data_IF_356096934590
#
_entry.id   IF_356096934590
#
_cell.length_a   1.000
_cell.length_b   1.000
_cell.length_c   1.000
_cell.angle_alpha   90.00
_cell.angle_beta   90.00
_cell.angle_gamma   90.00
#
_symmetry.space_group_name_H-M   'P 1'
#
loop_
_entity.id
_entity.type
_entity.pdbx_description
1 polymer ?
#
# COMPACT_ATOMS: atom_id res chain seq x y z
N UNK A 1 20.58 7.55 1.70
CA UNK A 1 19.32 6.75 2.58
C UNK A 1 18.58 7.74 1.02
N UNK A 2 17.52 6.06 0.71
CA UNK A 2 16.66 6.51 -0.42
C UNK A 2 15.96 6.98 0.88
N UNK A 3 15.57 8.35 0.82
CA UNK A 3 13.72 8.67 1.61
C UNK A 3 12.79 8.27 0.60
N UNK A 4 11.84 7.34 1.60
CA UNK A 4 10.82 7.56 1.16
C UNK A 4 9.47 7.71 1.31
N UNK A 5 8.54 8.07 0.52
CA UNK A 5 7.55 9.90 1.01
C UNK A 5 6.70 8.49 1.56
N UNK A 6 5.30 9.49 2.43
CA UNK A 6 4.93 9.00 3.14
C UNK A 6 3.43 7.65 2.20
N UNK A 7 3.27 7.78 1.33
CA UNK A 7 2.20 7.35 0.37
C UNK A 7 3.42 5.87 0.37
N UNK A 8 4.69 6.21 -0.11
CA UNK A 8 5.39 4.69 -0.62
C UNK A 8 5.44 3.89 0.84
N UNK A 9 5.66 4.19 2.29
CA UNK A 9 5.46 3.94 3.78
C UNK A 9 4.12 3.28 4.01
N UNK A 10 3.09 3.83 3.71
CA UNK A 10 1.75 3.40 4.06
C UNK A 10 1.87 2.00 2.88
N UNK A 11 2.03 1.97 1.81
CA UNK A 11 1.95 0.90 0.87
C UNK A 11 2.70 -0.24 1.35
N UNK A 12 3.82 -0.39 1.38
CA UNK A 12 4.91 -0.91 1.76
C UNK A 12 3.98 -1.62 3.41
N UNK A 13 4.25 -0.65 4.26
CA UNK A 13 3.22 -1.63 5.41
C UNK A 13 2.16 -2.05 5.20
N UNK A 14 1.20 -1.81 4.43
CA UNK A 14 -0.26 -2.09 4.13
C UNK A 14 0.36 -3.95 3.54
N UNK A 15 1.18 -4.06 2.81
CA UNK A 15 1.67 -5.40 1.90
C UNK A 15 2.58 -6.17 2.98
N UNK A 16 3.13 -5.50 4.37
CA UNK A 16 3.66 -6.22 5.02
C UNK A 16 2.93 -7.13 6.22
N UNK A 17 1.51 -5.88 6.68
CA UNK A 17 0.68 -6.73 7.09
C UNK A 17 -0.25 -7.79 6.67
N UNK A 18 -0.09 -7.47 5.51
CA UNK A 18 -0.69 -8.18 5.09
C UNK A 18 0.35 -10.09 4.88
N UNK A 19 1.59 -9.71 4.35
CA UNK A 19 1.92 -10.97 4.55
C UNK A 19 2.32 -11.58 6.00
N UNK A 20 2.64 -10.47 6.95
CA UNK A 20 2.51 -11.00 8.42
C UNK A 20 1.21 -11.78 9.00
N UNK A 21 -0.08 -10.96 8.09
CA UNK A 21 -1.26 -12.34 8.35
C UNK A 21 -1.22 -13.80 7.49
N UNK A 22 -0.38 -13.69 6.56
CA UNK A 22 -0.27 -15.01 6.25
C UNK A 22 0.56 -15.72 6.54
N UNK A 23 1.79 -15.51 6.95
CA UNK A 23 2.83 -16.31 7.86
C UNK A 23 3.58 -15.60 8.83
N UNK A 24 2.63 -15.09 9.89
CA UNK A 24 2.70 -14.83 11.13
C UNK A 24 4.25 -15.28 11.93
N UNK A 25 4.65 -16.50 11.69
CA UNK A 25 5.69 -17.22 12.04
C UNK A 25 6.81 -17.15 11.82
N UNK A 26 6.81 -15.93 10.69
CA UNK A 26 8.44 -15.40 10.00
C UNK A 26 8.67 -14.37 10.41
N UNK A 27 9.78 -14.65 11.29
CA UNK A 27 10.50 -13.55 12.25
C UNK A 27 10.70 -11.99 11.42
N UNK A 28 11.75 -12.15 10.34
CA UNK A 28 12.01 -11.01 9.22
C UNK A 28 10.89 -10.44 9.09
N UNK A 29 9.90 -10.69 8.91
CA UNK A 29 8.58 -10.47 7.96
C UNK A 29 7.54 -9.77 9.27
N UNK A 30 7.74 -10.28 10.10
CA UNK A 30 7.20 -8.96 11.65
C UNK A 30 8.42 -7.83 11.69
N UNK A 31 9.41 -8.26 12.25
CA UNK A 31 10.63 -7.35 12.30
C UNK A 31 10.31 -6.01 11.26
N UNK A 32 10.13 -6.41 9.90
CA UNK A 32 9.91 -5.57 8.79
C UNK A 32 9.16 -4.27 9.42
N UNK A 33 7.93 -5.01 9.20
CA UNK A 33 6.39 -4.96 9.27
C UNK A 33 6.63 -3.63 10.83
N UNK A 34 6.86 -4.24 11.77
CA UNK A 34 6.80 -3.12 13.26
C UNK A 34 8.10 -1.90 12.91
N UNK A 35 9.02 -2.25 12.30
CA UNK A 35 10.04 -1.05 11.67
C UNK A 35 9.35 -0.09 10.51
N UNK A 36 7.89 -0.12 10.16
CA UNK A 36 7.95 -0.14 8.96
C UNK A 36 6.69 1.15 9.68
N UNK A 37 5.90 0.79 10.69
CA UNK A 37 4.92 0.95 11.49
C UNK A 37 5.31 2.05 12.88
N UNK A 38 6.46 2.00 12.93
CA UNK A 38 7.01 2.91 13.57
C UNK A 38 7.51 4.14 12.58
N UNK A 39 7.48 4.08 11.90
CA UNK A 39 7.87 5.22 10.99
C UNK A 39 6.89 5.46 10.77
N UNK A 40 5.62 5.00 10.37
CA UNK A 40 4.21 5.41 10.21
C UNK A 40 4.12 6.47 11.26
N UNK A 41 3.98 5.87 12.44
CA UNK A 41 3.77 6.22 13.74
C UNK A 41 4.24 8.35 13.64
N UNK A 42 5.36 7.79 13.20
CA UNK A 42 6.20 9.60 13.47
C UNK A 42 5.84 10.80 12.27
N UNK A 43 4.81 10.00 11.87
CA UNK A 43 4.26 11.27 10.51
C UNK A 43 3.41 11.73 11.44
N UNK A 44 3.42 13.16 11.21
CA UNK A 44 2.33 13.94 11.31
C UNK A 44 1.08 13.85 10.90
N UNK A 45 0.27 12.98 10.41
CA UNK A 45 -0.48 12.08 9.90
C UNK A 45 -1.71 11.83 10.24
N UNK A 46 -2.94 12.32 11.05
CA UNK A 46 -4.04 11.35 11.47
C UNK A 46 -3.85 9.96 10.76
N UNK A 47 -4.62 9.03 10.95
CA UNK A 47 -5.40 7.73 10.05
C UNK A 47 -6.44 8.47 8.90
N UNK A 48 -6.16 8.26 7.77
CA UNK A 48 -6.80 8.54 6.80
C UNK A 48 -7.21 7.49 5.95
N UNK A 49 -8.24 8.26 5.42
CA UNK A 49 -9.46 7.09 5.08
C UNK A 49 -9.04 5.76 3.47
N UNK A 50 -7.62 6.60 2.52
CA UNK A 50 -7.29 6.23 1.76
C UNK A 50 -5.69 5.20 2.35
N UNK A 51 -5.88 5.24 3.49
CA UNK A 51 -4.68 3.74 3.60
C UNK A 51 -5.67 2.44 3.97
N UNK A 52 -6.69 2.56 4.17
CA UNK A 52 -7.79 1.39 4.56
C UNK A 52 -8.09 0.67 3.06
N UNK A 53 -7.83 2.29 1.97
CA UNK A 53 -8.60 1.78 1.00
C UNK A 53 -7.18 1.39 0.29
N UNK A 54 -6.25 1.51 0.51
CA UNK A 54 -5.09 1.37 -0.18
C UNK A 54 -4.61 -0.20 0.35
N UNK A 55 -5.16 -0.33 1.74
CA UNK A 55 -4.96 -1.88 2.56
C UNK A 55 -5.66 -2.76 1.23
N UNK A 56 -7.07 -2.26 1.24
CA UNK A 56 -7.87 -3.14 -0.11
C UNK A 56 -7.17 -3.35 -0.76
N UNK A 57 -7.01 -2.50 -1.82
CA UNK A 57 -6.43 -2.77 -3.40
C UNK A 57 -4.70 -3.34 -3.11
N UNK A 58 -4.73 -3.20 -2.48
CA UNK A 58 -3.12 -4.37 -2.00
C UNK A 58 -3.43 -5.82 -1.93
N UNK A 59 -4.51 -6.11 -1.30
CA UNK A 59 -5.45 -7.19 -1.02
C UNK A 59 -6.12 -7.98 -2.22
N UNK A 60 -7.02 -7.21 -3.01
CA UNK A 60 -7.23 -7.21 -4.22
C UNK A 60 -6.09 -7.68 -5.46
N UNK A 61 -4.84 -6.69 -5.32
CA UNK A 61 -3.75 -7.24 -6.46
C UNK A 61 -3.47 -8.36 -5.83
N UNK A 62 -3.28 -8.67 -4.53
CA UNK A 62 -2.63 -10.22 -3.99
C UNK A 62 -3.69 -10.95 -4.73
N UNK A 63 -5.20 -11.12 -4.16
CA UNK A 63 -5.56 -12.51 -4.67
C UNK A 63 -5.45 -11.90 -6.41
N UNK A 64 -5.60 -10.96 -7.00
CA UNK A 64 -6.14 -11.33 -8.18
C UNK A 64 -3.97 -11.77 -9.31
N UNK A 65 -3.33 -11.33 -8.53
CA UNK A 65 -2.02 -12.30 -9.32
C UNK A 65 -2.02 -13.49 -8.87
N UNK A 66 -2.35 -13.78 -7.86
CA UNK A 66 -2.17 -15.58 -7.14
C UNK A 66 -3.28 -15.61 -7.92
N UNK A 67 -4.16 -15.78 -8.48
CA UNK A 67 -5.34 -16.44 -9.93
C UNK A 67 -4.89 -16.57 -10.87
N UNK A 68 -3.63 -15.28 -11.50
CA UNK A 68 -3.10 -15.14 -12.71
C UNK A 68 -2.15 -16.23 -12.46
N UNK A 69 -1.18 -15.97 -11.92
CA UNK A 69 -0.29 -17.11 -11.33
C UNK A 69 -0.53 -18.79 -11.63
N UNK A 70 -1.69 -19.06 -10.83
CA UNK A 70 -2.53 -20.18 -11.20
C UNK A 70 -2.55 -20.81 -12.34
N UNK A 71 -3.45 -19.79 -13.54
CA UNK A 71 -3.66 -20.07 -14.52
C UNK A 71 -2.85 -20.18 -15.73
N UNK A 72 -1.66 -19.71 -15.27
CA UNK A 72 -0.14 -19.95 -15.84
C UNK A 72 0.11 -21.57 -15.70
N UNK A 73 0.41 -21.29 -15.00
CA UNK A 73 1.09 -22.86 -14.25
C UNK A 73 -0.35 -23.58 -14.95
N UNK A 74 -1.55 -23.52 -15.02
CA UNK A 74 -2.27 -24.71 -16.03
C UNK A 74 -2.42 -24.85 -17.34
N UNK A 75 -1.18 -23.14 -17.46
CA UNK A 75 -1.23 -23.13 -19.34
C UNK A 75 -2.80 -22.36 -19.71
N UNK A 76 -3.87 -22.01 -18.85
CA UNK A 76 -4.96 -21.57 -19.02
C UNK A 76 -4.42 -19.88 -19.28
N UNK A 77 -4.26 -19.47 -20.56
CA UNK A 77 -4.53 -18.50 -20.68
C UNK A 77 -5.78 -17.88 -21.89
N UNK A 78 -6.85 -18.21 -21.02
CA UNK A 78 -8.18 -17.87 -21.94
C UNK A 78 -8.54 -16.75 -21.55
N UNK A 79 -9.78 -16.23 -21.76
CA UNK A 79 -10.69 -14.83 -21.37
C UNK A 79 -10.62 -14.13 -20.17
N UNK A 80 -10.70 -15.10 -19.21
CA UNK A 80 -10.61 -15.11 -17.54
C UNK A 80 -9.33 -14.81 -17.54
N UNK A 81 -8.20 -15.12 -18.13
CA UNK A 81 -6.51 -14.68 -17.96
C UNK A 81 -5.95 -13.27 -18.85
N UNK A 82 -6.97 -13.26 -19.14
CA UNK A 82 -7.01 -11.45 -19.77
C UNK A 82 -7.53 -10.56 -19.36
N UNK A 83 -9.07 -10.95 -18.43
CA UNK A 83 -9.72 -10.48 -17.32
C UNK A 83 -8.99 -9.60 -16.02
N UNK A 84 -8.28 -10.76 -15.23
CA UNK A 84 -7.29 -10.62 -14.49
C UNK A 84 -6.09 -9.73 -14.59
N UNK A 85 -5.34 -9.71 -15.97
CA UNK A 85 -4.62 -8.86 -16.43
C UNK A 85 -4.91 -7.35 -16.12
N UNK A 86 -6.13 -7.36 -17.01
CA UNK A 86 -6.30 -6.21 -16.91
C UNK A 86 -6.95 -5.12 -15.36
N UNK A 87 -7.16 -6.45 -14.72
CA UNK A 87 -7.74 -5.62 -13.50
C UNK A 87 -6.58 -5.59 -12.43
N UNK A 88 -5.46 -6.25 -12.58
CA UNK A 88 -3.92 -5.95 -12.25
C UNK A 88 -3.76 -4.76 -12.29
N UNK A 89 -3.41 -4.13 -13.81
CA UNK A 89 -3.28 -3.17 -14.04
C UNK A 89 -4.52 -1.80 -13.40
N UNK A 90 -5.30 -2.40 -13.85
CA UNK A 90 -6.08 -0.77 -12.79
C UNK A 90 -6.49 -0.93 -11.37
N UNK A 91 -5.64 -1.87 -10.90
CA UNK A 91 -6.07 -1.83 -9.63
C UNK A 91 -4.41 -1.07 -9.05
N UNK A 92 -3.08 -1.37 -10.05
CA UNK A 92 -2.10 -0.94 -9.93
C UNK A 92 -2.15 0.31 -10.02
N UNK A 93 -2.94 1.19 -11.15
CA UNK A 93 -3.14 2.59 -11.11
C UNK A 93 -4.15 3.02 -10.19
N UNK A 94 -4.50 2.50 -9.41
CA UNK A 94 -5.48 2.92 -8.16
C UNK A 94 -4.78 2.80 -6.72
N UNK A 95 -3.93 2.04 -6.98
CA UNK A 95 -2.74 1.60 -5.63
C UNK A 95 -1.54 2.95 -5.80
N UNK A 96 -1.27 3.45 -7.00
CA UNK A 96 -0.35 4.60 -7.62
C UNK A 96 -1.68 6.01 -6.90
N UNK A 97 -2.18 6.27 -7.55
CA UNK A 97 -3.60 7.01 -7.22
C UNK A 97 -3.70 7.65 -5.64
N UNK A 98 -3.84 6.52 -4.91
CA UNK A 98 -4.22 6.65 -3.65
C UNK A 98 -2.56 7.33 -2.51
N UNK A 99 -1.83 6.04 -2.98
CA UNK A 99 0.00 7.25 -2.61
C UNK A 99 0.07 8.22 -2.77
N UNK A 100 -0.65 8.68 -3.82
CA UNK A 100 -0.39 10.13 -4.61
C UNK A 100 -1.37 11.40 -3.31
N UNK A 101 -2.49 10.77 -3.00
CA UNK A 101 -2.93 11.26 -2.12
C UNK A 101 -2.91 11.22 -0.57
N UNK A 102 -2.10 9.90 -0.69
CA UNK A 102 -1.72 9.86 1.32
C UNK A 102 -0.11 10.91 1.11
N UNK A 103 0.36 10.93 -0.05
CA UNK A 103 1.77 12.26 0.30
C UNK A 103 1.36 13.63 -0.08
N UNK A 104 -0.07 14.22 -0.85
CA UNK A 104 -0.31 15.33 -0.83
C UNK A 104 -1.10 15.85 0.57
N UNK A 105 -1.67 14.65 1.36
CA UNK A 105 -2.31 15.17 2.74
C UNK A 105 -1.14 15.04 3.96
N UNK A 106 -0.29 14.44 3.65
CA UNK A 106 0.90 14.63 4.65
C UNK A 106 1.27 15.83 4.38
N UNK A 107 2.01 16.26 3.13
CA UNK A 107 2.30 17.84 2.91
C UNK A 107 1.58 18.62 3.31
N UNK A 108 -0.06 19.05 3.28
CA UNK A 108 -0.23 19.99 3.58
C UNK A 108 -0.87 19.79 5.14
N UNK A 109 -1.10 18.23 5.64
CA UNK A 109 -0.72 18.65 7.66
C UNK A 109 1.03 19.25 7.71
N UNK A 110 1.87 18.90 7.53
CA UNK A 110 2.92 19.67 7.95
C UNK A 110 3.00 21.51 7.12
N UNK A 111 1.95 21.55 6.96
CA UNK A 111 1.83 23.26 5.86
C UNK A 111 0.62 23.84 7.14
N UNK A 112 0.14 22.78 7.70
CA UNK A 112 -1.07 23.49 8.67
C UNK A 112 -0.50 23.79 10.02
N UNK A 113 0.39 23.24 10.09
CA UNK A 113 1.65 23.32 11.54
C UNK A 113 2.30 24.58 11.01
N UNK A 114 2.54 25.34 10.46
CA UNK A 114 3.29 26.35 9.99
C UNK A 114 2.13 27.63 9.92
N UNK A 115 1.41 28.13 10.24
CA UNK A 115 0.44 29.18 10.39
C UNK A 115 0.99 29.86 11.99
N UNK A 116 1.86 30.65 12.02
CA UNK A 116 2.15 31.50 12.74
C UNK A 116 1.16 32.49 12.54
N UNK A 117 0.16 32.81 12.30
CA UNK A 117 -0.53 34.56 12.91
C UNK A 117 0.37 35.14 14.02
N UNK A 118 1.28 36.08 13.12
CA UNK A 118 1.66 37.33 13.69
C UNK A 118 0.74 37.93 13.63
N UNK A 119 0.61 38.91 14.50
CA UNK A 119 -0.49 39.90 14.81
C UNK A 119 0.35 40.86 15.74
#
# INVERSE_FOLDING_TARGET
>A
MIEIGPGELVDRLSILDLKVAHAPHVPALVAARDALAEARARLPLSPISEEAELANVNADLWAAEDAIRRAERRGDQGPNFTALARRIMELNDRRSALKALIDRQAGLAVSTEIKIYDR
#
